data_IF_560535106090
#
_entry.id   IF_560535106090
#
_cell.length_a   1.000
_cell.length_b   1.000
_cell.length_c   1.000
_cell.angle_alpha   90.00
_cell.angle_beta   90.00
_cell.angle_gamma   90.00
#
_symmetry.space_group_name_H-M   'P 1'
#
loop_
_entity.id
_entity.type
_entity.pdbx_description
1 polymer ?
#
# COMPACT_ATOMS: atom_id res chain seq x y z
N UNK A 1 -5.04 48.70 6.43
CA UNK A 1 -3.58 48.55 6.60
C UNK A 1 -3.11 46.93 5.95
N UNK A 2 -2.75 46.82 5.45
CA UNK A 2 -2.20 45.53 4.64
C UNK A 2 -1.82 44.24 5.29
N UNK A 3 -1.73 43.03 4.94
CA UNK A 3 -1.83 41.71 6.23
C UNK A 3 -0.16 41.42 6.11
N UNK A 4 0.68 42.21 5.20
CA UNK A 4 2.61 41.72 4.95
C UNK A 4 2.59 42.71 6.30
N UNK A 5 2.06 44.14 6.31
CA UNK A 5 2.63 45.01 7.68
C UNK A 5 2.48 44.28 8.85
N UNK A 6 1.60 43.49 9.24
CA UNK A 6 1.07 43.20 10.35
C UNK A 6 1.81 41.94 10.69
N UNK A 7 2.20 41.07 9.82
CA UNK A 7 3.01 39.47 9.90
C UNK A 7 4.39 40.25 10.06
N UNK A 8 4.88 41.62 9.56
CA UNK A 8 5.98 42.00 9.79
C UNK A 8 6.42 42.72 10.85
N UNK A 9 5.73 43.55 11.59
CA UNK A 9 5.13 43.64 12.83
C UNK A 9 5.93 43.07 13.65
N UNK A 10 4.68 41.44 13.21
CA UNK A 10 4.42 40.25 15.04
C UNK A 10 5.80 39.51 15.07
N UNK A 11 6.45 39.30 13.62
CA UNK A 11 7.82 38.32 13.43
C UNK A 11 8.87 39.03 12.56
N UNK A 12 9.05 40.10 12.51
CA UNK A 12 10.15 40.28 11.38
C UNK A 12 10.19 40.10 9.97
N UNK A 13 11.37 39.77 9.65
CA UNK A 13 11.72 38.87 8.37
C UNK A 13 10.41 37.58 8.60
N UNK A 14 10.76 37.08 9.40
CA UNK A 14 10.58 35.37 9.87
C UNK A 14 8.49 35.54 9.30
N UNK A 15 8.15 36.78 9.80
CA UNK A 15 6.70 36.68 9.37
C UNK A 15 6.60 37.07 7.39
N UNK A 16 7.00 37.57 6.99
CA UNK A 16 7.04 37.76 5.62
C UNK A 16 7.98 36.65 5.05
N UNK A 17 8.54 35.58 4.91
CA UNK A 17 9.25 34.35 4.73
C UNK A 17 7.87 33.53 4.66
N UNK A 18 7.07 32.85 3.34
CA UNK A 18 6.07 31.54 3.57
C UNK A 18 6.72 29.87 3.59
N UNK A 19 6.38 29.70 4.96
CA UNK A 19 6.71 28.38 5.23
C UNK A 19 6.71 27.79 4.23
N UNK A 20 7.34 26.44 3.80
CA UNK A 20 7.32 25.29 3.25
C UNK A 20 6.12 24.50 3.42
N UNK A 21 5.40 24.25 4.72
CA UNK A 21 4.33 23.50 5.23
C UNK A 21 3.52 24.73 6.36
N UNK A 22 2.72 24.05 6.29
CA UNK A 22 1.28 24.61 6.79
C UNK A 22 1.66 24.33 8.74
N UNK A 23 1.39 25.49 9.47
CA UNK A 23 1.79 25.04 10.86
C UNK A 23 0.30 24.03 11.60
N UNK A 24 0.93 23.33 12.32
CA UNK A 24 0.46 22.38 12.57
C UNK A 24 0.00 22.62 14.50
N UNK A 25 -0.85 22.56 14.79
CA UNK A 25 -1.43 22.95 16.29
C UNK A 25 -1.93 21.73 16.97
N UNK A 26 -1.24 21.29 18.26
CA UNK A 26 -1.79 20.47 19.34
C UNK A 26 -3.53 20.54 19.41
N UNK A 27 -3.97 19.40 19.80
CA UNK A 27 -5.10 19.83 20.66
C UNK A 27 -5.19 20.75 21.80
N UNK A 28 -4.03 20.20 22.64
CA UNK A 28 -4.33 21.25 24.08
C UNK A 28 -3.76 22.80 23.25
N UNK A 29 -3.26 23.13 22.85
CA UNK A 29 -2.74 24.54 21.79
C UNK A 29 -4.03 24.76 21.20
N UNK A 30 -5.15 24.21 20.37
CA UNK A 30 -6.28 24.46 20.44
C UNK A 30 -7.40 25.10 21.47
N UNK A 31 -7.45 24.06 22.19
CA UNK A 31 -8.13 24.38 23.71
C UNK A 31 -7.88 24.88 24.70
N UNK A 32 -6.48 25.66 24.60
CA UNK A 32 -5.74 26.81 25.44
C UNK A 32 -6.24 27.68 24.81
N UNK A 33 -6.26 28.24 23.09
CA UNK A 33 -5.97 29.58 22.97
C UNK A 33 -7.78 29.96 22.64
N UNK A 34 -8.83 28.62 22.38
CA UNK A 34 -10.55 29.00 22.86
C UNK A 34 -10.55 29.42 23.80
N UNK A 35 -10.25 28.98 25.15
CA UNK A 35 -10.32 29.04 26.58
C UNK A 35 -9.90 30.40 27.15
N UNK A 36 -8.51 30.96 26.59
CA UNK A 36 -7.95 32.33 26.39
C UNK A 36 -8.86 33.08 26.00
N UNK A 37 -9.67 32.79 24.67
CA UNK A 37 -10.43 33.80 24.14
C UNK A 37 -11.78 33.82 25.36
N UNK A 38 -12.20 32.90 25.39
CA UNK A 38 -13.31 32.97 26.23
C UNK A 38 -13.48 33.45 27.59
N UNK A 39 -12.43 32.71 28.68
CA UNK A 39 -12.58 32.84 30.29
C UNK A 39 -11.86 33.87 30.48
N UNK A 40 -10.79 34.37 29.36
CA UNK A 40 -9.42 35.25 29.91
C UNK A 40 -9.95 36.51 29.80
N UNK A 41 -10.99 36.81 28.82
CA UNK A 41 -11.45 38.33 27.56
C UNK A 41 -10.66 38.69 26.64
N UNK A 42 -9.26 37.84 26.70
CA UNK A 42 -8.36 38.32 25.77
C UNK A 42 -8.72 38.38 24.19
N UNK A 43 -8.21 39.97 23.95
CA UNK A 43 -8.78 40.41 22.39
C UNK A 43 -7.90 39.27 21.36
N UNK A 44 -9.21 39.08 20.59
CA UNK A 44 -8.91 37.91 19.06
C UNK A 44 -7.25 38.22 19.04
N UNK A 45 -6.50 39.54 18.68
CA UNK A 45 -5.39 39.68 18.30
C UNK A 45 -4.06 39.23 19.50
N UNK A 46 -4.22 39.58 20.48
CA UNK A 46 -3.45 38.73 21.58
C UNK A 46 -3.31 37.66 21.24
N UNK A 47 -4.86 36.62 21.58
CA UNK A 47 -5.05 34.83 21.35
C UNK A 47 -4.21 35.17 20.01
N UNK A 48 -4.12 35.82 19.17
CA UNK A 48 -3.41 35.02 17.65
C UNK A 48 -2.07 35.51 18.10
N UNK A 49 -1.39 36.56 18.28
CA UNK A 49 0.21 36.81 18.45
C UNK A 49 0.64 35.47 19.92
N UNK A 50 -0.35 34.88 21.23
CA UNK A 50 -0.12 34.34 21.87
C UNK A 50 0.23 32.81 21.38
N UNK A 51 -0.43 32.36 20.65
CA UNK A 51 -0.29 31.05 20.32
C UNK A 51 -0.08 31.49 18.52
N UNK A 52 0.55 31.89 18.31
CA UNK A 52 1.44 32.24 16.89
C UNK A 52 0.28 31.70 15.48
N UNK A 53 -0.74 32.00 15.88
CA UNK A 53 -1.93 31.96 15.18
C UNK A 53 -2.21 32.92 13.72
N UNK A 54 -2.14 32.66 12.98
CA UNK A 54 -1.62 33.44 11.27
C UNK A 54 -3.09 34.31 10.96
N UNK A 55 -4.33 33.59 11.42
CA UNK A 55 -5.49 33.89 10.72
C UNK A 55 -6.37 33.64 11.66
N UNK A 56 -7.25 34.90 12.34
CA UNK A 56 -8.58 35.43 13.00
C UNK A 56 -9.56 34.14 12.62
N UNK A 57 -10.00 33.68 11.45
CA UNK A 57 -10.99 32.75 10.75
C UNK A 57 -10.38 31.53 11.43
N UNK A 58 -8.79 30.78 11.87
CA UNK A 58 -8.44 29.97 11.94
C UNK A 58 -8.58 29.73 13.61
N UNK A 59 -8.66 30.52 14.35
CA UNK A 59 -9.46 31.22 15.94
C UNK A 59 -11.05 30.70 15.98
N UNK A 60 -11.85 31.41 15.33
CA UNK A 60 -13.34 31.30 14.84
C UNK A 60 -13.57 30.11 14.59
N UNK A 61 -12.95 29.11 13.82
CA UNK A 61 -13.08 27.89 13.11
C UNK A 61 -12.87 27.12 14.32
N UNK A 62 -12.14 27.21 15.41
CA UNK A 62 -11.14 26.24 16.19
C UNK A 62 -12.50 26.62 17.54
N UNK A 63 -13.08 28.02 17.87
CA UNK A 63 -14.57 27.93 18.57
C UNK A 63 -15.63 27.37 18.20
N UNK A 64 -15.86 27.46 16.51
CA UNK A 64 -17.09 26.81 16.32
C UNK A 64 -17.20 25.23 16.41
N UNK A 65 -15.77 25.03 16.25
CA UNK A 65 -15.37 23.35 16.64
C UNK A 65 -15.63 22.74 18.27
N UNK A 66 -15.26 23.96 18.79
CA UNK A 66 -15.32 23.22 20.32
C UNK A 66 -16.49 23.72 21.19
N UNK A 67 -17.41 24.48 20.67
CA UNK A 67 -18.91 24.78 21.26
C UNK A 67 -19.68 23.28 20.13
N UNK A 68 -19.21 22.33 19.34
CA UNK A 68 -19.66 21.63 18.86
C UNK A 68 -19.07 20.06 19.36
N UNK A 69 -18.59 20.30 20.28
CA UNK A 69 -17.41 19.09 20.94
C UNK A 69 -17.03 18.44 19.61
N UNK A 70 -16.30 18.85 18.27
CA UNK A 70 -15.43 18.50 17.22
C UNK A 70 -14.14 18.86 17.18
N UNK A 71 -13.70 19.58 17.89
CA UNK A 71 -12.30 20.05 18.06
C UNK A 71 -11.66 19.45 17.98
N UNK A 72 -11.08 18.75 16.91
CA UNK A 72 -10.18 17.54 16.53
C UNK A 72 -8.68 18.32 16.00
N UNK A 73 -7.22 17.64 16.19
CA UNK A 73 -6.04 17.58 15.39
C UNK A 73 -6.29 16.98 14.46
N UNK A 74 -6.42 18.43 12.97
CA UNK A 74 -7.10 17.83 11.94
C UNK A 74 -5.85 16.52 11.16
N UNK A 75 -5.47 15.39 11.29
CA UNK A 75 -4.85 14.35 10.61
C UNK A 75 -5.89 12.83 10.51
N UNK A 76 -7.12 12.61 10.76
CA UNK A 76 -7.74 11.65 10.49
C UNK A 76 -7.79 12.09 9.14
N UNK A 77 -6.88 11.43 8.14
CA UNK A 77 -6.92 11.36 6.43
C UNK A 77 -8.21 10.41 6.85
N UNK A 78 -9.29 10.97 6.20
CA UNK A 78 -10.61 9.95 6.02
C UNK A 78 -9.83 9.06 5.09
N UNK A 79 -9.25 7.65 5.54
CA UNK A 79 -8.87 6.50 4.27
C UNK A 79 -10.48 5.88 3.69
N UNK A 80 -10.52 6.57 2.70
CA UNK A 80 -11.97 6.21 2.21
C UNK A 80 -11.66 4.46 2.31
N UNK A 81 -12.54 3.75 2.71
CA UNK A 81 -12.23 2.14 2.42
C UNK A 81 -12.60 1.66 1.40
N UNK A 82 -11.78 1.21 0.48
CA UNK A 82 -12.04 0.83 -0.54
C UNK A 82 -12.62 -0.63 -0.69
N UNK A 83 -14.06 -0.29 -0.95
CA UNK A 83 -14.72 -2.04 -1.41
C UNK A 83 -13.42 -2.70 -2.34
N UNK A 84 -13.20 -3.77 -2.10
CA UNK A 84 -12.08 -4.56 -2.79
C UNK A 84 -13.56 -5.35 -3.34
N UNK A 85 -12.61 -5.22 -5.06
CA UNK A 85 -13.80 -6.20 -5.94
C UNK A 85 -13.05 -7.56 -5.93
N UNK A 86 -14.03 -8.80 -6.13
CA UNK A 86 -13.75 -10.08 -6.10
C UNK A 86 -12.43 -10.53 -6.98
N UNK A 87 -11.89 -11.34 -6.20
CA UNK A 87 -10.55 -11.79 -6.59
C UNK A 87 -11.08 -12.81 -7.71
N UNK A 88 -10.23 -12.90 -9.12
CA UNK A 88 -10.53 -13.71 -10.11
C UNK A 88 -8.78 -14.28 -10.36
N UNK A 89 -8.67 -15.41 -10.33
CA UNK A 89 -7.91 -16.65 -10.75
C UNK A 89 -7.11 -16.34 -12.17
N UNK A 90 -6.18 -16.15 -12.83
CA UNK A 90 -5.54 -16.19 -14.24
C UNK A 90 -6.51 -17.24 -15.07
N UNK A 91 -6.77 -18.29 -14.66
CA UNK A 91 -7.92 -19.33 -15.68
C UNK A 91 -9.22 -18.69 -15.72
N UNK A 92 -9.99 -18.49 -14.71
CA UNK A 92 -11.04 -17.79 -14.60
C UNK A 92 -11.17 -16.34 -15.72
N UNK A 93 -9.95 -15.42 -16.02
CA UNK A 93 -9.79 -14.69 -16.62
C UNK A 93 -9.22 -15.17 -17.89
N UNK A 94 -8.99 -15.94 -18.17
CA UNK A 94 -8.95 -16.51 -19.45
C UNK A 94 -10.25 -16.93 -20.11
N UNK A 95 -11.46 -17.52 -19.63
CA UNK A 95 -12.12 -18.18 -20.07
C UNK A 95 -13.54 -16.48 -19.78
N UNK A 96 -13.50 -15.81 -18.96
CA UNK A 96 -13.82 -14.20 -19.12
C UNK A 96 -13.78 -14.21 -20.41
N UNK A 97 -12.37 -13.82 -20.72
CA UNK A 97 -12.14 -13.37 -21.74
C UNK A 97 -12.47 -14.05 -23.37
N UNK A 98 -12.19 -15.32 -23.33
CA UNK A 98 -12.44 -15.84 -24.42
C UNK A 98 -14.59 -16.10 -24.73
N UNK A 99 -14.64 -16.14 -23.39
CA UNK A 99 -16.47 -15.75 -23.59
C UNK A 99 -16.58 -14.44 -24.09
N UNK A 100 -16.04 -13.91 -23.61
CA UNK A 100 -16.09 -11.97 -23.95
C UNK A 100 -16.16 -11.91 -25.67
N UNK A 101 -15.17 -12.77 -25.99
CA UNK A 101 -14.71 -12.88 -27.86
C UNK A 101 -16.17 -13.39 -28.59
N UNK A 102 -16.24 -14.36 -28.12
CA UNK A 102 -16.93 -15.41 -28.59
C UNK A 102 -18.78 -14.91 -28.42
N UNK A 103 -18.87 -13.74 -27.92
CA UNK A 103 -20.39 -13.44 -27.51
C UNK A 103 -20.40 -12.17 -27.56
N UNK A 104 -19.71 -11.70 -29.11
CA UNK A 104 -19.51 -10.07 -29.90
C UNK A 104 -19.15 -9.11 -29.23
N UNK A 105 -18.23 -9.68 -28.13
CA UNK A 105 -17.34 -8.05 -27.17
C UNK A 105 -18.64 -7.98 -26.16
N UNK A 106 -19.89 -8.80 -25.83
CA UNK A 106 -20.62 -8.27 -25.36
C UNK A 106 -19.92 -8.22 -24.03
N UNK A 107 -19.18 -7.00 -23.61
CA UNK A 107 -18.62 -6.80 -21.91
C UNK A 107 -19.61 -6.66 -20.87
N UNK A 108 -21.32 -5.81 -21.41
CA UNK A 108 -22.14 -5.59 -20.17
C UNK A 108 -22.69 -6.90 -19.59
N UNK A 109 -22.86 -7.93 -20.61
CA UNK A 109 -23.42 -9.21 -20.07
C UNK A 109 -22.27 -10.56 -19.37
N UNK A 110 -20.83 -9.97 -20.54
CA UNK A 110 -19.62 -10.58 -19.32
C UNK A 110 -19.99 -10.37 -18.19
N UNK A 111 -20.16 -8.69 -17.59
CA UNK A 111 -19.89 -8.15 -16.54
C UNK A 111 -20.71 -8.74 -15.64
N UNK A 112 -22.29 -8.91 -16.19
CA UNK A 112 -22.93 -9.26 -14.80
C UNK A 112 -23.05 -11.02 -14.80
N UNK A 113 -22.83 -11.66 -16.03
CA UNK A 113 -22.32 -13.09 -15.68
C UNK A 113 -21.33 -13.57 -14.87
N UNK A 114 -20.77 -12.77 -14.82
CA UNK A 114 -19.32 -13.33 -14.02
C UNK A 114 -18.81 -12.49 -13.05
N UNK A 115 -20.23 -11.47 -12.48
CA UNK A 115 -19.97 -10.49 -10.86
C UNK A 115 -18.71 -10.19 -11.32
N UNK A 116 -18.48 -8.94 -12.49
CA UNK A 116 -16.86 -8.69 -12.28
C UNK A 116 -17.28 -6.94 -13.26
N UNK A 117 -16.61 -6.03 -12.38
CA UNK A 117 -16.36 -4.81 -13.21
C UNK A 117 -16.41 -4.73 -14.61
N UNK A 118 -17.25 -4.44 -15.46
CA UNK A 118 -17.04 -3.71 -16.49
C UNK A 118 -15.92 -3.42 -17.18
N UNK A 119 -15.67 -2.75 -16.49
CA UNK A 119 -13.97 -1.93 -16.56
C UNK A 119 -12.92 -2.76 -16.58
N UNK A 120 -13.16 -3.69 -15.51
CA UNK A 120 -11.92 -4.92 -15.56
C UNK A 120 -11.92 -5.90 -16.92
N UNK A 121 -13.48 -6.11 -17.20
CA UNK A 121 -13.55 -7.41 -18.47
C UNK A 121 -12.86 -6.37 -19.78
N UNK A 122 -13.54 -5.44 -19.56
CA UNK A 122 -13.08 -4.47 -20.54
C UNK A 122 -11.29 -4.57 -20.66
N UNK A 123 -10.85 -4.09 -19.70
CA UNK A 123 -9.50 -3.91 -19.79
C UNK A 123 -8.51 -5.36 -20.32
N UNK A 124 -9.19 -6.64 -19.44
CA UNK A 124 -8.51 -7.69 -20.02
C UNK A 124 -8.67 -8.13 -21.52
N UNK A 125 -10.03 -7.91 -22.46
CA UNK A 125 -10.43 -8.04 -23.12
C UNK A 125 -9.24 -7.14 -24.61
N UNK A 126 -9.21 -6.54 -24.18
CA UNK A 126 -8.50 -5.18 -24.74
C UNK A 126 -6.81 -5.55 -25.07
N UNK A 127 -6.14 -6.10 -23.42
CA UNK A 127 -5.06 -6.34 -23.19
C UNK A 127 -4.54 -7.95 -24.40
N UNK A 128 -5.42 -8.70 -24.36
CA UNK A 128 -5.43 -9.81 -25.00
C UNK A 128 -5.47 -9.49 -26.20
N UNK A 129 -6.47 -8.51 -26.95
CA UNK A 129 -6.64 -8.20 -28.62
C UNK A 129 -5.60 -7.62 -28.86
N UNK A 130 -4.23 -6.78 -28.34
CA UNK A 130 -3.38 -5.99 -28.50
C UNK A 130 -1.71 -7.25 -28.71
N UNK A 131 -1.76 -7.80 -27.84
CA UNK A 131 -0.80 -8.79 -27.93
C UNK A 131 -1.07 -10.50 -28.17
N UNK A 132 -2.60 -11.09 -28.41
CA UNK A 132 -2.69 -12.43 -28.28
C UNK A 132 -2.04 -12.82 -27.65
N UNK A 133 -1.11 -12.55 -26.55
CA UNK A 133 -0.81 -13.18 -25.23
C UNK A 133 -1.43 -13.03 -24.40
N UNK A 134 -1.88 -14.55 -23.69
CA UNK A 134 -2.46 -14.56 -21.93
C UNK A 134 -1.52 -14.18 -21.14
N UNK A 135 0.11 -14.18 -21.64
CA UNK A 135 0.68 -13.85 -20.33
C UNK A 135 0.48 -12.71 -20.16
N UNK A 136 0.07 -11.67 -20.66
CA UNK A 136 -0.09 -10.30 -20.27
C UNK A 136 -0.85 -10.00 -19.67
N UNK A 137 -2.32 -10.91 -18.97
CA UNK A 137 -3.25 -11.42 -18.17
C UNK A 137 -2.81 -11.36 -16.81
N UNK A 138 -1.12 -12.07 -16.57
CA UNK A 138 -1.10 -12.37 -15.63
C UNK A 138 -0.73 -11.17 -14.55
N UNK A 139 -0.83 -11.83 -13.62
CA UNK A 139 -0.62 -10.15 -12.45
C UNK A 139 0.86 -10.27 -12.09
N UNK A 140 1.28 -9.12 -12.67
CA UNK A 140 2.91 -8.91 -12.04
C UNK A 140 3.08 -7.67 -11.15
N UNK A 141 2.19 -7.46 -10.49
CA UNK A 141 2.66 -6.11 -9.60
C UNK A 141 3.62 -6.96 -8.85
N UNK A 142 4.41 -5.48 -8.33
CA UNK A 142 5.36 -5.90 -7.47
C UNK A 142 6.91 -7.41 -7.75
N UNK A 143 6.41 -7.57 -8.98
CA UNK A 143 7.73 -8.36 -9.61
C UNK A 143 7.60 -7.92 -11.14
N UNK A 144 8.80 -7.59 -11.43
CA UNK A 144 9.08 -6.88 -12.66
C UNK A 144 9.06 -7.84 -13.70
N UNK A 145 8.90 -7.91 -15.10
CA UNK A 145 9.31 -9.14 -15.84
C UNK A 145 10.51 -8.71 -16.45
N UNK A 146 11.29 -9.65 -15.91
CA UNK A 146 12.88 -9.91 -16.57
C UNK A 146 13.01 -9.43 -17.53
N UNK A 147 13.43 -8.15 -18.21
CA UNK A 147 14.01 -7.15 -19.38
C UNK A 147 14.33 -8.41 -20.26
N UNK A 148 14.46 -8.89 -21.66
CA UNK A 148 15.24 -9.49 -22.02
C UNK A 148 16.33 -8.95 -22.36
N UNK A 149 17.49 -9.64 -22.19
CA UNK A 149 18.87 -8.49 -22.27
C UNK A 149 18.87 -8.32 -23.51
N UNK A 150 19.39 -6.73 -23.73
CA UNK A 150 19.71 -6.23 -24.82
C UNK A 150 21.03 -6.35 -25.17
N UNK A 151 21.89 -6.56 -24.11
CA UNK A 151 23.47 -6.38 -24.48
C UNK A 151 24.32 -8.04 -23.90
N UNK A 152 24.97 -8.42 -24.49
CA UNK A 152 25.70 -9.71 -24.60
C UNK A 152 26.76 -9.90 -22.89
N UNK A 153 26.90 -9.08 -22.15
CA UNK A 153 26.95 -8.89 -20.71
C UNK A 153 25.90 -9.36 -19.96
N UNK A 154 24.99 -9.29 -20.97
CA UNK A 154 23.56 -8.94 -19.58
C UNK A 154 23.11 -10.48 -19.77
N UNK A 155 23.11 -11.11 -20.76
CA UNK A 155 22.89 -12.49 -21.21
C UNK A 155 23.58 -13.16 -20.54
N UNK A 156 25.19 -13.06 -20.58
CA UNK A 156 26.14 -13.79 -19.67
C UNK A 156 26.01 -13.58 -18.27
N UNK A 157 25.55 -12.81 -17.52
CA UNK A 157 25.15 -12.63 -16.47
C UNK A 157 23.53 -13.43 -15.75
N UNK A 158 22.87 -13.06 -16.74
CA UNK A 158 21.87 -14.33 -16.37
C UNK A 158 22.10 -15.73 -16.54
N UNK A 159 22.98 -16.06 -17.54
CA UNK A 159 23.30 -17.53 -17.67
C UNK A 159 24.16 -17.94 -16.84
N UNK A 160 25.01 -17.29 -15.99
CA UNK A 160 26.17 -17.43 -14.82
C UNK A 160 25.24 -17.76 -13.81
N UNK A 161 23.78 -16.76 -13.10
CA UNK A 161 22.52 -17.05 -11.97
C UNK A 161 22.04 -17.82 -11.78
N UNK A 162 21.33 -18.64 -13.45
CA UNK A 162 21.05 -19.75 -13.62
C UNK A 162 21.55 -20.74 -13.51
N UNK A 163 22.87 -20.67 -13.77
CA UNK A 163 24.16 -21.85 -13.49
C UNK A 163 24.42 -22.12 -12.12
N UNK A 164 24.59 -21.13 -11.86
CA UNK A 164 24.52 -21.15 -9.74
C UNK A 164 22.99 -21.45 -9.57
N UNK A 165 22.29 -21.44 -9.70
CA UNK A 165 20.89 -21.92 -9.25
C UNK A 165 21.08 -23.46 -9.08
N UNK A 166 21.02 -23.72 -10.55
CA UNK A 166 21.33 -25.32 -11.38
C UNK A 166 22.14 -26.49 -10.00
N UNK A 167 23.39 -25.28 -9.65
CA UNK A 167 24.19 -25.83 -8.71
C UNK A 167 24.14 -26.17 -7.56
N UNK A 168 23.18 -24.95 -7.23
CA UNK A 168 23.16 -25.20 -5.91
C UNK A 168 21.87 -26.35 -5.83
N UNK A 169 20.77 -25.78 -6.65
CA UNK A 169 19.84 -27.33 -6.38
C UNK A 169 20.23 -28.52 -6.53
N UNK A 170 20.86 -28.98 -7.06
CA UNK A 170 21.94 -30.11 -7.24
C UNK A 170 22.97 -29.96 -5.83
N UNK A 171 23.41 -29.31 -5.48
CA UNK A 171 24.20 -29.77 -3.74
C UNK A 171 23.28 -30.01 -3.08
N UNK A 172 22.15 -29.11 -2.54
CA UNK A 172 20.82 -29.50 -2.05
C UNK A 172 20.65 -31.27 -2.12
N UNK A 173 20.22 -31.62 -3.44
CA UNK A 173 19.41 -32.90 -3.65
C UNK A 173 21.07 -34.08 -3.04
N UNK A 174 22.10 -33.56 -3.49
CA UNK A 174 23.54 -34.26 -2.96
C UNK A 174 23.13 -34.30 -1.71
N UNK A 175 23.08 -33.70 -0.36
CA UNK A 175 23.11 -33.36 0.69
C UNK A 175 22.17 -33.96 1.72
N UNK A 176 20.93 -33.87 0.73
CA UNK A 176 19.80 -34.76 1.22
C UNK A 176 20.01 -35.92 1.10
N UNK A 177 20.65 -36.15 0.10
CA UNK A 177 21.02 -38.16 -0.59
C UNK A 177 22.19 -38.88 0.70
N UNK A 178 23.00 -37.97 0.62
CA UNK A 178 24.05 -38.23 1.94
C UNK A 178 22.83 -38.42 3.31
N UNK A 179 22.64 -37.63 3.75
CA UNK A 179 21.30 -37.60 5.04
C UNK A 179 20.76 -38.71 5.22
N UNK A 180 19.76 -39.28 3.69
CA UNK A 180 18.83 -40.44 3.92
C UNK A 180 19.76 -41.49 3.96
N UNK A 181 21.19 -41.66 3.41
CA UNK A 181 21.97 -42.55 3.75
C UNK A 181 22.19 -42.71 5.16
N UNK A 182 23.14 -41.36 5.87
CA UNK A 182 23.56 -41.33 7.14
C UNK A 182 22.03 -41.88 8.11
N UNK A 183 20.68 -41.32 8.07
CA UNK A 183 19.92 -41.99 8.59
C UNK A 183 20.04 -43.94 8.47
N UNK A 184 19.70 -44.31 7.33
CA UNK A 184 19.97 -45.30 7.13
C UNK A 184 21.25 -46.61 7.96
N UNK A 185 22.32 -45.76 7.89
CA UNK A 185 23.12 -46.12 8.22
C UNK A 185 23.18 -46.03 10.10
N UNK A 186 23.00 -45.39 10.52
CA UNK A 186 22.18 -45.40 11.93
C UNK A 186 21.55 -46.45 12.48
N UNK A 187 22.01 -47.00 12.87
CA UNK A 187 21.14 -48.29 13.27
C UNK A 187 20.30 -47.79 14.29
N UNK A 188 19.11 -47.91 13.84
CA UNK A 188 18.02 -47.33 15.05
C UNK A 188 17.52 -49.05 15.91
N UNK A 189 17.96 -48.42 16.52
CA UNK A 189 17.68 -49.47 18.33
C UNK A 189 16.16 -49.38 18.71
N UNK A 190 15.74 -49.91 17.73
CA UNK A 190 14.26 -49.95 18.18
C UNK A 190 14.51 -50.70 19.42
N UNK A 191 13.33 -49.66 20.68
CA UNK A 191 13.24 -50.48 21.96
C UNK A 191 12.06 -51.45 21.79
N UNK A 192 11.92 -52.48 21.37
CA UNK A 192 10.71 -53.21 21.59
C UNK A 192 11.14 -54.60 21.43
N UNK A 193 11.91 -54.89 22.51
CA UNK A 193 12.13 -56.43 23.35
C UNK A 193 10.87 -56.45 23.64
N UNK A 194 9.72 -56.96 23.29
CA UNK A 194 8.56 -57.15 23.46
C UNK A 194 8.27 -58.47 23.99
N UNK A 195 8.59 -59.15 24.86
CA UNK A 195 8.46 -60.23 25.40
C UNK A 195 7.44 -60.82 24.93
N UNK A 196 7.59 -61.90 24.04
CA UNK A 196 6.60 -63.10 23.18
C UNK A 196 6.13 -63.92 24.31
N UNK A 197 4.46 -63.19 24.78
CA UNK A 197 3.91 -64.20 25.59
C UNK A 197 3.33 -65.59 24.63
N UNK A 198 3.68 -66.85 25.32
CA UNK A 198 3.17 -67.77 25.11
C UNK A 198 1.61 -67.79 25.72
N UNK A 199 1.03 -68.88 24.51
CA UNK A 199 0.12 -69.46 25.07
C UNK A 199 0.16 -70.36 25.07
#
# INVERSE_FOLDING_TARGET
MTKWIKQFLLAGLAGLIRPKHNQKYSLKTKIAAVKDYQLNGLASREVLIKYKIRHISQLKQWIIQYNSDKLTVAYATRKRVKKMGRKVSFDEKKQIVQWTINHQNNYKEAASKYDISYQRVYSWVRKYLHDHNWEVLKDNRGRNKEKEPTNELERLRKRVRELEAEKRESEVQIAFAKKLVEIRNREVHRPDDIKRFKK
#
